data_IF_292666196375
#
_entry.id   IF_292666196375
#
_cell.length_a   1.000
_cell.length_b   1.000
_cell.length_c   1.000
_cell.angle_alpha   90.00
_cell.angle_beta   90.00
_cell.angle_gamma   90.00
#
_symmetry.space_group_name_H-M   'P 1'
#
loop_
_entity.id
_entity.type
_entity.pdbx_description
1 polymer ?
#
# COMPACT_ATOMS: atom_id res chain seq x y z
N UNK A 1 -19.08 5.26 -6.39
CA UNK A 1 -19.20 4.30 -7.48
C UNK A 1 -18.98 2.67 -7.51
N UNK A 2 -20.06 2.34 -8.72
CA UNK A 2 -20.54 1.03 -8.60
C UNK A 2 -19.38 -0.18 -8.86
N UNK A 3 -19.88 -1.25 -8.50
CA UNK A 3 -19.07 -2.50 -8.81
C UNK A 3 -18.51 -2.78 -10.13
N UNK A 4 -19.30 -2.11 -11.12
CA UNK A 4 -18.77 -2.79 -12.64
C UNK A 4 -17.72 -1.14 -12.81
N UNK A 5 -18.02 0.00 -12.42
CA UNK A 5 -17.34 1.07 -12.84
C UNK A 5 -15.69 1.23 -12.01
N UNK A 6 -16.02 0.14 -11.00
CA UNK A 6 -14.72 -0.09 -9.83
C UNK A 6 -13.54 -1.37 -10.21
N UNK A 7 -14.47 -1.98 -11.28
CA UNK A 7 -13.76 -3.87 -11.74
C UNK A 7 -12.77 -2.97 -13.07
N UNK A 8 -13.74 -2.53 -13.64
CA UNK A 8 -12.93 -1.56 -14.77
C UNK A 8 -11.45 -1.21 -14.19
N UNK A 9 -11.77 -0.03 -13.72
CA UNK A 9 -10.68 1.01 -13.18
C UNK A 9 -9.44 -0.09 -12.60
N UNK A 10 -10.13 -0.70 -11.58
CA UNK A 10 -9.11 -2.26 -10.96
C UNK A 10 -8.30 -3.08 -12.22
N UNK A 11 -9.23 -3.41 -13.73
CA UNK A 11 -8.66 -3.58 -14.75
C UNK A 11 -7.46 -2.99 -15.66
N UNK A 12 -8.06 -1.55 -15.45
CA UNK A 12 -7.36 -0.49 -16.40
C UNK A 12 -6.02 -0.28 -15.55
N UNK A 13 -5.80 -0.33 -14.64
CA UNK A 13 -4.53 -0.04 -13.86
C UNK A 13 -4.11 -1.23 -13.53
N UNK A 14 -4.13 -2.35 -13.50
CA UNK A 14 -3.81 -3.85 -13.53
C UNK A 14 -2.92 -3.87 -14.81
N UNK A 15 -3.44 -3.68 -16.08
CA UNK A 15 -3.23 -3.13 -17.41
C UNK A 15 -2.09 -2.07 -17.35
N UNK A 16 -2.15 -1.02 -16.84
CA UNK A 16 -1.46 0.16 -16.89
C UNK A 16 0.55 -0.85 -15.85
N UNK A 17 -0.05 -1.37 -14.87
CA UNK A 17 0.82 -1.85 -13.81
C UNK A 17 1.62 -3.01 -14.95
N UNK A 18 1.06 -3.87 -15.91
CA UNK A 18 1.67 -5.17 -16.44
C UNK A 18 3.25 -4.95 -17.01
N UNK A 19 3.47 -3.36 -17.32
CA UNK A 19 4.66 -3.16 -18.09
C UNK A 19 5.51 -2.27 -16.99
N UNK A 20 5.15 -2.10 -15.89
CA UNK A 20 6.21 -2.11 -14.68
C UNK A 20 7.07 -2.54 -14.93
N UNK A 21 8.47 -2.18 -14.85
CA UNK A 21 9.54 -3.20 -14.68
C UNK A 21 10.51 -3.53 -13.39
N UNK A 22 10.23 -2.16 -12.27
CA UNK A 22 10.64 -2.37 -11.25
C UNK A 22 9.57 -2.43 -10.00
N UNK A 23 9.90 -3.50 -9.04
CA UNK A 23 8.58 -3.85 -7.90
C UNK A 23 8.30 -2.57 -7.51
N UNK A 24 9.06 -1.62 -6.83
CA UNK A 24 9.35 -0.61 -5.96
C UNK A 24 8.19 0.08 -7.28
N UNK A 25 8.12 0.40 -8.18
CA UNK A 25 7.06 1.55 -8.66
C UNK A 25 5.25 0.60 -8.73
N UNK A 26 5.61 -0.37 -8.65
CA UNK A 26 4.52 -1.03 -8.84
C UNK A 26 4.10 -1.74 -7.66
N UNK A 27 4.55 -1.27 -6.47
CA UNK A 27 3.95 -0.91 -4.94
C UNK A 27 3.58 0.18 -4.79
N UNK A 28 4.36 1.02 -5.14
CA UNK A 28 3.62 2.66 -5.24
C UNK A 28 2.30 2.91 -5.68
N UNK A 29 2.22 2.36 -7.26
CA UNK A 29 1.00 2.49 -8.09
C UNK A 29 0.06 1.73 -7.29
N UNK A 30 -0.10 0.68 -6.59
CA UNK A 30 -0.83 -0.14 -6.05
C UNK A 30 -1.94 0.51 -5.08
N UNK A 31 -0.81 1.32 -3.78
CA UNK A 31 -1.27 1.76 -2.70
C UNK A 31 -1.64 3.48 -3.14
N UNK A 32 -1.20 4.09 -4.32
CA UNK A 32 -1.96 5.37 -4.65
C UNK A 32 -3.29 4.84 -5.02
N UNK A 33 -3.26 3.80 -5.90
CA UNK A 33 -5.12 2.93 -6.64
C UNK A 33 -5.94 2.93 -5.70
N UNK A 34 -5.40 2.31 -4.46
CA UNK A 34 -6.20 2.08 -3.41
C UNK A 34 -7.17 3.14 -2.80
N UNK A 35 -5.92 4.66 -2.62
CA UNK A 35 -6.53 5.67 -2.15
C UNK A 35 -7.73 6.33 -3.18
N UNK A 36 -7.02 5.91 -4.62
CA UNK A 36 -8.03 6.29 -5.80
C UNK A 36 -9.49 5.64 -5.94
N UNK A 37 -9.41 4.37 -6.18
CA UNK A 37 -10.86 3.46 -6.02
C UNK A 37 -11.44 3.28 -5.08
N UNK A 38 -10.90 3.54 -3.72
CA UNK A 38 -11.82 3.41 -2.38
C UNK A 38 -11.95 4.83 -1.83
N UNK A 39 -13.42 4.99 -2.21
CA UNK A 39 -13.49 6.52 -1.37
C UNK A 39 -13.73 6.60 -0.03
N UNK A 40 -13.37 5.93 1.06
CA UNK A 40 -13.37 6.69 2.50
C UNK A 40 -12.07 6.68 2.81
N UNK A 41 -10.89 6.06 1.67
CA UNK A 41 -9.53 5.78 1.91
C UNK A 41 -8.56 6.98 1.81
N UNK A 42 -8.11 7.64 3.03
CA UNK A 42 -7.23 8.73 2.96
C UNK A 42 -6.16 8.36 2.69
N UNK A 43 -5.34 6.95 3.10
CA UNK A 43 -4.22 6.76 3.71
C UNK A 43 -3.98 5.00 2.87
N UNK A 44 -3.45 5.16 1.96
CA UNK A 44 -2.96 3.21 1.91
C UNK A 44 -1.24 3.31 1.81
N UNK A 45 -0.41 1.78 1.97
CA UNK A 45 0.32 1.50 1.92
C UNK A 45 0.67 -0.04 1.73
N UNK A 46 1.76 -0.43 1.36
CA UNK A 46 2.15 -1.86 1.60
C UNK A 46 3.17 -2.12 2.38
N UNK A 47 2.91 -2.97 3.15
CA UNK A 47 3.25 -3.47 4.47
C UNK A 47 3.94 -4.91 3.83
N UNK A 48 4.86 -5.35 3.85
CA UNK A 48 5.98 -6.90 3.67
C UNK A 48 6.25 -7.40 5.00
N UNK A 49 5.37 -8.20 5.34
CA UNK A 49 5.76 -9.19 6.84
C UNK A 49 6.70 -10.26 6.22
N UNK A 50 7.67 -9.98 6.84
CA UNK A 50 8.92 -10.76 7.23
C UNK A 50 9.53 -11.17 8.52
N UNK A 51 9.76 -12.39 8.41
CA UNK A 51 10.25 -12.98 10.31
C UNK A 51 11.12 -12.21 11.16
N UNK A 52 10.76 -11.34 11.86
CA UNK A 52 11.32 -10.51 12.86
C UNK A 52 11.30 -8.88 12.29
N UNK A 53 10.69 -8.66 11.12
CA UNK A 53 10.86 -7.34 10.80
C UNK A 53 9.64 -7.18 9.77
N UNK A 54 8.70 -5.84 10.05
CA UNK A 54 7.74 -5.60 9.38
C UNK A 54 8.34 -3.88 8.10
N UNK A 55 8.01 -4.11 7.02
CA UNK A 55 8.66 -2.80 5.98
C UNK A 55 7.61 -2.49 4.98
N UNK A 56 7.26 -1.46 5.56
CA UNK A 56 6.23 -0.63 4.67
C UNK A 56 7.21 0.08 3.51
N UNK A 57 7.10 -0.67 2.44
CA UNK A 57 7.73 -0.53 1.14
C UNK A 57 7.36 0.28 0.11
N UNK A 58 5.96 0.48 0.29
CA UNK A 58 5.31 1.67 -0.70
C UNK A 58 4.09 2.39 0.52
N UNK A 59 3.74 3.79 0.65
CA UNK A 59 3.16 4.73 1.19
C UNK A 59 2.79 5.67 0.29
N UNK A 60 1.15 6.13 0.33
CA UNK A 60 0.51 7.18 -0.41
C UNK A 60 0.61 8.23 0.85
N UNK A 61 1.24 8.33 2.59
CA UNK A 61 1.51 9.24 3.45
C UNK A 61 2.45 8.81 4.46
N UNK A 62 3.38 10.21 4.76
CA UNK A 62 4.74 9.47 5.84
C UNK A 62 3.71 9.31 7.17
N UNK A 63 2.60 9.08 7.22
CA UNK A 63 2.17 8.86 8.80
C UNK A 63 2.10 7.25 8.82
N UNK A 64 2.32 6.50 7.93
CA UNK A 64 2.68 5.17 7.77
C UNK A 64 3.70 4.97 8.48
N UNK A 65 4.63 5.62 7.79
CA UNK A 65 6.15 5.41 8.98
C UNK A 65 5.87 5.60 9.81
N UNK A 66 5.11 6.66 10.72
CA UNK A 66 5.24 6.96 12.03
C UNK A 66 4.68 5.61 12.57
N UNK A 67 3.57 4.74 12.14
CA UNK A 67 2.59 3.63 12.76
C UNK A 67 3.92 2.24 12.15
N UNK A 68 4.85 2.46 11.69
CA UNK A 68 5.91 1.48 11.73
C UNK A 68 6.60 1.51 12.67
N UNK A 69 6.99 2.70 12.97
CA UNK A 69 8.13 2.94 13.91
C UNK A 69 7.31 3.15 15.64
N UNK A 70 5.87 2.95 15.57
CA UNK A 70 5.37 2.69 16.93
C UNK A 70 5.64 0.93 17.06
N UNK A 71 4.78 0.79 15.84
CA UNK A 71 4.79 -0.64 16.10
C UNK A 71 6.48 -1.54 16.33
N UNK A 72 7.15 -1.11 15.89
CA UNK A 72 8.73 -1.57 16.05
C UNK A 72 8.89 -1.54 17.75
N UNK A 73 8.62 -0.40 18.37
CA UNK A 73 9.19 0.17 19.31
C UNK A 73 8.29 -0.63 20.14
N UNK A 74 6.67 -0.71 19.85
CA UNK A 74 6.11 -1.84 20.34
C UNK A 74 6.39 -3.55 20.60
N UNK A 75 6.81 -3.68 19.90
CA UNK A 75 7.39 -5.17 19.56
C UNK A 75 8.70 -5.63 20.41
N UNK A 76 9.17 -4.21 20.59
CA UNK A 76 10.43 -4.59 21.48
C UNK A 76 10.50 -4.04 22.79
N UNK A 77 9.32 -3.42 23.11
CA UNK A 77 8.88 -3.81 24.36
C UNK A 77 8.45 -4.71 25.33
N UNK A 78 8.02 -5.36 24.37
CA UNK A 78 7.88 -7.00 25.21
C UNK A 78 8.76 -7.49 25.64
N UNK A 79 8.35 -8.24 27.19
CA UNK A 79 9.32 -8.77 27.46
C UNK A 79 9.68 -10.48 27.33
#
# INVERSE_FOLDING_TARGET
MDRHEFGRRLADAAHEMSDTRHPTDALERVAAMAVELIGPCDVAGVCVLRPGRDDTCARTHTSLQLMDDLHTASVRARP
#
